data_IF_559865700570
#
_entry.id   IF_559865700570
#
_cell.length_a   1.000
_cell.length_b   1.000
_cell.length_c   1.000
_cell.angle_alpha   90.00
_cell.angle_beta   90.00
_cell.angle_gamma   90.00
#
_symmetry.space_group_name_H-M   'P 1'
#
loop_
_entity.id
_entity.type
_entity.pdbx_description
1 polymer ?
#
# COMPACT_ATOMS: atom_id res chain seq x y z
N UNK A 1 40.06 -4.87 35.35
CA UNK A 1 38.94 -3.90 35.16
C UNK A 1 38.97 -3.42 33.71
N UNK A 2 38.92 -4.52 32.42
CA UNK A 2 38.82 -3.90 31.32
C UNK A 2 38.28 -5.42 29.95
N UNK A 3 38.06 -6.47 30.85
CA UNK A 3 37.14 -7.42 29.90
C UNK A 3 36.22 -7.36 30.13
N UNK A 4 35.04 -6.52 30.73
CA UNK A 4 34.25 -6.65 31.25
C UNK A 4 33.60 -5.72 29.82
N UNK A 5 34.17 -4.52 29.91
CA UNK A 5 33.20 -3.68 29.02
C UNK A 5 33.73 -4.17 26.86
N UNK A 6 33.66 -4.90 26.78
CA UNK A 6 33.69 -5.46 25.08
C UNK A 6 32.80 -6.33 24.82
N UNK A 7 31.69 -7.01 26.41
CA UNK A 7 30.75 -7.97 26.12
C UNK A 7 29.74 -7.29 25.45
N UNK A 8 29.51 -5.71 26.04
CA UNK A 8 28.29 -4.87 26.05
C UNK A 8 28.47 -4.30 24.78
N UNK A 9 29.40 -4.48 23.59
CA UNK A 9 29.12 -3.75 22.16
C UNK A 9 28.63 -4.98 21.50
N UNK A 10 28.78 -6.32 21.38
CA UNK A 10 28.33 -7.00 20.86
C UNK A 10 26.79 -7.53 20.49
N UNK A 11 26.05 -6.87 21.80
CA UNK A 11 24.54 -7.33 21.83
C UNK A 11 24.00 -6.33 21.35
N UNK A 12 24.54 -5.08 20.90
CA UNK A 12 23.48 -3.77 20.37
C UNK A 12 23.72 -3.90 18.90
N UNK A 13 24.65 -5.35 17.88
CA UNK A 13 25.01 -4.93 16.64
C UNK A 13 23.52 -5.83 16.34
N UNK A 14 23.10 -7.03 16.96
CA UNK A 14 22.17 -7.99 16.65
C UNK A 14 20.37 -7.57 16.63
N UNK A 15 20.12 -6.04 17.27
CA UNK A 15 18.83 -5.65 17.20
C UNK A 15 18.62 -4.72 15.95
N UNK A 16 19.78 -4.65 15.28
CA UNK A 16 19.57 -3.82 13.97
C UNK A 16 18.80 -5.12 12.74
N UNK A 17 18.90 -6.73 13.16
CA UNK A 17 18.84 -7.75 12.03
C UNK A 17 17.51 -8.18 12.22
N UNK A 18 16.56 -7.40 12.83
CA UNK A 18 15.15 -7.81 12.66
C UNK A 18 14.21 -6.92 12.52
N UNK A 19 14.58 -5.69 11.82
CA UNK A 19 13.96 -4.48 10.80
C UNK A 19 13.16 -5.85 10.15
N UNK A 20 11.50 -6.61 10.54
CA UNK A 20 10.70 -7.13 10.01
C UNK A 20 10.89 -6.49 8.39
N UNK A 21 10.75 -7.47 7.43
CA UNK A 21 10.74 -7.37 5.88
C UNK A 21 9.31 -7.73 5.98
N UNK A 22 8.67 -6.13 6.61
CA UNK A 22 7.38 -6.37 6.54
C UNK A 22 7.13 -6.27 4.59
N UNK A 23 6.08 -7.25 4.69
CA UNK A 23 5.89 -7.55 2.85
C UNK A 23 4.76 -6.63 2.77
N UNK A 24 5.38 -5.76 3.05
CA UNK A 24 4.54 -4.22 2.23
C UNK A 24 4.45 -4.03 1.11
N UNK A 25 5.45 -4.90 0.28
CA UNK A 25 6.12 -5.02 -1.54
C UNK A 25 5.20 -4.83 -2.51
N UNK A 26 3.19 -5.09 -1.74
CA UNK A 26 2.30 -5.40 -2.59
C UNK A 26 1.76 -3.94 -2.71
N UNK A 27 1.45 -3.50 -1.41
CA UNK A 27 0.70 -2.20 -1.91
C UNK A 27 2.06 -1.12 -2.28
N UNK A 28 3.40 -0.99 -1.93
CA UNK A 28 4.16 0.24 -2.55
C UNK A 28 4.17 -0.21 -3.87
N UNK A 29 4.15 -1.25 -4.88
CA UNK A 29 3.93 -1.34 -6.27
C UNK A 29 2.53 -1.19 -7.02
N UNK A 30 1.81 -0.86 -6.43
CA UNK A 30 0.65 -0.67 -6.67
C UNK A 30 0.33 0.85 -6.92
N UNK A 31 1.05 1.65 -6.05
CA UNK A 31 0.83 3.10 -5.50
C UNK A 31 2.07 3.79 -6.80
N UNK A 32 2.93 3.14 -6.82
CA UNK A 32 3.81 3.95 -7.46
C UNK A 32 3.41 3.63 -8.71
N UNK A 33 2.75 2.92 -9.10
CA UNK A 33 1.78 2.77 -10.94
C UNK A 33 1.38 4.04 -10.76
N UNK A 34 0.36 4.96 -10.01
CA UNK A 34 -0.86 5.59 -9.82
C UNK A 34 -0.34 6.57 -9.13
N UNK A 35 0.92 6.78 -8.72
CA UNK A 35 1.39 8.01 -8.21
C UNK A 35 1.98 8.94 -9.45
N UNK A 36 1.42 10.02 -9.96
CA UNK A 36 1.20 10.71 -11.17
C UNK A 36 2.26 12.39 -10.39
N UNK A 37 2.04 12.40 -8.93
CA UNK A 37 2.98 13.42 -8.82
C UNK A 37 4.66 13.33 -8.63
N UNK A 38 4.47 11.97 -8.84
CA UNK A 38 6.00 11.01 -7.64
C UNK A 38 6.64 11.88 -6.98
N UNK A 39 5.88 12.02 -5.60
CA UNK A 39 5.96 11.74 -4.17
C UNK A 39 5.64 10.84 -3.32
N UNK A 40 6.08 9.89 -4.12
CA UNK A 40 5.89 8.44 -3.27
C UNK A 40 3.87 7.62 -2.49
N UNK A 41 3.38 8.65 -2.60
CA UNK A 41 2.19 8.33 -2.38
C UNK A 41 1.69 8.45 -3.52
N UNK A 42 -0.33 7.64 -3.14
CA UNK A 42 -1.43 8.13 -4.20
C UNK A 42 -2.65 9.36 -3.25
N UNK A 43 -2.24 10.58 -3.60
CA UNK A 43 -3.53 11.59 -2.86
C UNK A 43 -4.24 12.32 -3.88
N UNK A 44 -4.98 13.36 -3.52
CA UNK A 44 -6.20 13.95 -3.38
C UNK A 44 -5.12 14.54 -5.14
N UNK A 45 -4.00 14.92 -5.68
CA UNK A 45 -3.75 15.44 -6.56
C UNK A 45 -3.41 14.58 -7.61
N UNK A 46 -2.75 12.90 -7.41
CA UNK A 46 -2.60 12.14 -8.17
C UNK A 46 -4.14 11.33 -8.72
N UNK A 47 -5.44 11.48 -7.72
CA UNK A 47 -6.77 11.39 -8.00
C UNK A 47 -6.94 12.47 -9.12
N UNK A 48 -6.95 13.51 -9.07
CA UNK A 48 -7.30 14.21 -9.76
C UNK A 48 -6.20 14.62 -11.14
N UNK A 49 -5.21 13.45 -11.33
CA UNK A 49 -5.04 13.95 -12.51
C UNK A 49 -5.06 11.94 -13.24
N UNK A 50 -5.79 11.50 -12.57
CA UNK A 50 -6.43 10.39 -13.52
C UNK A 50 -7.36 10.25 -13.88
N UNK A 51 -7.66 9.68 -15.26
CA UNK A 51 -8.84 9.63 -15.96
C UNK A 51 -9.77 8.67 -15.04
N UNK A 52 -10.88 8.34 -15.67
CA UNK A 52 -11.87 7.38 -15.16
C UNK A 52 -11.28 5.79 -14.98
N UNK A 53 -10.62 5.27 -16.66
CA UNK A 53 -10.61 3.95 -16.59
C UNK A 53 -9.08 3.76 -15.57
N UNK A 54 -8.25 4.90 -15.27
CA UNK A 54 -7.12 4.65 -13.87
C UNK A 54 -7.81 4.48 -12.97
N UNK A 55 -8.49 5.26 -12.57
CA UNK A 55 -9.49 5.10 -11.08
C UNK A 55 -9.77 3.56 -10.69
N UNK A 56 -10.53 2.81 -11.71
CA UNK A 56 -11.03 1.82 -11.27
C UNK A 56 -10.22 0.79 -11.69
N UNK A 57 -8.68 0.94 -12.41
CA UNK A 57 -7.84 0.65 -12.17
C UNK A 57 -6.96 0.10 -11.10
N UNK A 58 -6.58 1.45 -10.25
CA UNK A 58 -6.45 1.74 -9.16
C UNK A 58 -7.53 1.12 -8.22
N UNK A 59 -8.39 0.99 -7.97
CA UNK A 59 -9.36 0.52 -7.07
C UNK A 59 -9.13 -0.93 -7.17
N UNK A 60 -9.06 -1.56 -8.40
CA UNK A 60 -9.07 -3.07 -8.70
C UNK A 60 -8.01 -3.55 -8.42
N UNK A 61 -6.81 -2.56 -8.44
CA UNK A 61 -5.40 -3.28 -8.20
C UNK A 61 -5.05 -2.91 -6.64
N UNK A 62 -5.87 -2.27 -5.93
CA UNK A 62 -6.04 -2.15 -4.55
C UNK A 62 -6.59 -3.17 -3.82
N UNK A 63 -7.60 -3.84 -4.41
CA UNK A 63 -8.60 -4.79 -3.54
C UNK A 63 -7.89 -6.10 -4.39
N UNK A 64 -6.69 -6.02 -4.83
CA UNK A 64 -5.58 -7.67 -5.61
C UNK A 64 -5.07 -7.42 -4.08
N UNK A 65 -4.57 -6.25 -3.97
CA UNK A 65 -3.46 -6.06 -2.81
C UNK A 65 -3.93 -6.63 -1.83
N UNK A 66 -5.27 -6.26 -1.39
CA UNK A 66 -5.64 -6.75 -0.01
C UNK A 66 -5.88 -8.50 0.11
N UNK A 67 -5.50 -8.93 -1.40
CA UNK A 67 -6.19 -10.56 -1.38
C UNK A 67 -7.10 -11.12 -1.60
N UNK A 68 -7.59 -9.87 -2.16
CA UNK A 68 -9.92 -9.67 -2.83
C UNK A 68 -9.61 -10.14 -4.18
N UNK A 69 -11.30 -10.22 -4.83
CA UNK A 69 -11.47 -10.73 -5.47
C UNK A 69 -11.98 -9.48 -6.40
N UNK A 70 -11.61 -8.33 -7.19
CA UNK A 70 -12.16 -6.90 -7.51
C UNK A 70 -13.54 -7.47 -8.22
N UNK A 71 -13.63 -8.47 -8.83
CA UNK A 71 -14.89 -9.29 -9.96
C UNK A 71 -15.73 -9.59 -9.21
N UNK A 72 -15.44 -9.79 -7.84
CA UNK A 72 -16.12 -10.72 -6.54
C UNK A 72 -17.74 -10.18 -6.44
N UNK A 73 -18.68 -10.61 -6.87
CA UNK A 73 -20.13 -9.65 -6.61
C UNK A 73 -20.74 -9.88 -4.85
N UNK A 74 -20.82 -8.68 -4.85
CA UNK A 74 -21.27 -7.98 -3.40
C UNK A 74 -22.64 -8.23 -3.55
N UNK A 75 -23.67 -8.06 -2.34
CA UNK A 75 -25.03 -7.48 -2.31
C UNK A 75 -25.46 -6.47 -3.04
N UNK A 76 -26.65 -6.75 -4.17
CA UNK A 76 -26.91 -5.55 -4.87
C UNK A 76 -26.48 -5.44 -6.49
N UNK A 77 -25.56 -6.47 -6.96
CA UNK A 77 -24.99 -6.82 -7.91
C UNK A 77 -23.87 -5.78 -8.46
N UNK A 78 -22.85 -5.26 -7.37
CA UNK A 78 -22.31 -4.30 -7.56
C UNK A 78 -20.88 -5.25 -7.80
N UNK A 79 -19.57 -5.19 -7.93
CA UNK A 79 -18.57 -5.55 -7.50
C UNK A 79 -17.72 -4.69 -6.54
N UNK A 80 -16.80 -6.31 -6.06
CA UNK A 80 -16.10 -5.82 -4.92
C UNK A 80 -15.21 -4.70 -5.08
N UNK A 81 -14.86 -4.27 -6.48
CA UNK A 81 -13.39 -3.23 -7.31
C UNK A 81 -14.35 -2.27 -7.07
N UNK A 82 -16.07 -2.01 -7.43
CA UNK A 82 -16.81 -1.18 -7.67
C UNK A 82 -17.17 -0.51 -6.58
N UNK A 83 -17.29 -1.22 -5.52
CA UNK A 83 -17.70 -1.06 -4.31
C UNK A 83 -16.62 0.09 -3.64
N UNK A 84 -15.24 -0.55 -3.92
CA UNK A 84 -13.83 0.21 -3.45
C UNK A 84 -13.88 1.71 -4.28
N UNK A 85 -13.96 1.70 -5.41
CA UNK A 85 -14.01 2.54 -6.43
C UNK A 85 -15.07 3.75 -5.63
N UNK A 86 -16.33 3.43 -5.41
CA UNK A 86 -16.68 4.50 -4.54
C UNK A 86 -16.68 4.57 -3.51
N UNK A 87 -15.73 4.12 -2.38
CA UNK A 87 -15.31 4.75 -1.57
C UNK A 87 -14.34 6.09 -1.93
N UNK A 88 -13.63 4.96 -2.54
CA UNK A 88 -12.35 5.93 -3.02
C UNK A 88 -12.76 7.61 -3.48
N UNK A 89 -14.18 7.42 -4.81
CA UNK A 89 -14.68 9.05 -4.80
C UNK A 89 -15.16 9.22 -3.67
N UNK A 90 -15.99 8.54 -2.96
CA UNK A 90 -16.51 9.59 -1.34
C UNK A 90 -15.33 10.21 -0.47
N UNK A 91 -14.08 10.06 -0.92
CA UNK A 91 -12.86 10.30 -0.26
C UNK A 91 -12.22 11.56 -1.05
N UNK A 92 -12.28 11.31 -2.09
CA UNK A 92 -11.38 12.49 -2.96
C UNK A 92 -12.60 13.16 -3.94
N UNK A 93 -13.54 13.32 -4.05
CA UNK A 93 -14.32 14.22 -4.60
C UNK A 93 -15.40 14.48 -3.61
#
# INVERSE_FOLDING_TARGET
MVVMKRLFYTTILISALYASVAHAAGGLSVDAKFDLTGDGIVDAADWARMTEDARRAYADASVRVLGEDPDARLEGEITRGQRYLRGLRAVYE
#
